data_IF_621704026274
#
_entry.id   IF_621704026274
#
_cell.length_a   1.000
_cell.length_b   1.000
_cell.length_c   1.000
_cell.angle_alpha   90.00
_cell.angle_beta   90.00
_cell.angle_gamma   90.00
#
_symmetry.space_group_name_H-M   'P 1'
#
loop_
_entity.id
_entity.type
_entity.pdbx_description
1 polymer ?
#
# COMPACT_ATOMS: atom_id res chain seq x y z
N UNK A 1 -9.92 16.60 3.70
CA UNK A 1 -8.66 16.60 2.95
C UNK A 1 -8.00 15.26 3.86
N UNK A 2 -6.41 15.17 3.97
CA UNK A 2 -6.51 13.89 4.56
C UNK A 2 -5.73 14.12 5.85
N UNK A 3 -5.37 15.53 6.57
CA UNK A 3 -5.66 15.99 7.14
C UNK A 3 -6.54 15.86 8.25
N UNK A 4 -7.81 16.58 7.43
CA UNK A 4 -9.19 15.94 8.48
C UNK A 4 -9.56 14.92 8.75
N UNK A 5 -9.36 13.66 7.59
CA UNK A 5 -9.45 12.20 7.86
C UNK A 5 -8.58 11.88 8.96
N UNK A 6 -7.23 12.19 9.60
CA UNK A 6 -6.59 12.03 10.61
C UNK A 6 -6.73 12.61 11.41
N UNK A 7 -7.58 13.73 11.65
CA UNK A 7 -7.94 14.40 13.11
C UNK A 7 -9.30 13.96 13.45
N UNK A 8 -10.38 13.59 12.67
CA UNK A 8 -11.76 12.91 12.89
C UNK A 8 -11.09 11.52 13.58
N UNK A 9 -9.90 10.28 12.58
CA UNK A 9 -9.30 9.45 13.73
C UNK A 9 -8.79 9.52 14.94
N UNK A 10 -8.51 10.56 15.22
CA UNK A 10 -7.86 10.96 16.40
C UNK A 10 -9.39 11.07 18.05
N UNK A 11 -10.02 11.18 17.17
CA UNK A 11 -11.07 11.77 18.06
C UNK A 11 -11.64 10.62 18.30
N UNK A 12 -11.89 9.50 17.78
CA UNK A 12 -12.64 7.93 17.65
C UNK A 12 -11.25 7.52 18.01
N UNK A 13 -10.35 7.80 18.44
CA UNK A 13 -9.30 6.45 18.66
C UNK A 13 -9.40 6.45 20.56
N UNK A 14 -9.16 5.48 21.16
CA UNK A 14 -8.85 5.73 22.28
C UNK A 14 -7.60 6.44 22.71
N UNK A 15 -7.48 7.00 24.18
CA UNK A 15 -6.53 8.22 24.28
C UNK A 15 -5.43 7.28 24.75
N UNK A 16 -3.92 7.81 24.29
CA UNK A 16 -2.69 7.19 24.19
C UNK A 16 -2.68 6.26 22.89
N UNK A 17 -3.48 6.21 22.11
CA UNK A 17 -3.62 4.87 21.22
C UNK A 17 -2.42 5.26 20.14
N UNK A 18 -1.78 4.50 19.84
CA UNK A 18 -0.51 4.52 18.79
C UNK A 18 -1.00 3.46 17.50
N UNK A 19 -1.64 4.19 16.54
CA UNK A 19 -2.31 2.85 15.53
C UNK A 19 -0.82 3.33 14.11
N UNK A 20 -0.88 2.25 13.68
CA UNK A 20 0.15 1.68 12.23
C UNK A 20 -0.59 1.94 11.19
N UNK A 21 -0.58 3.73 10.34
CA UNK A 21 -1.77 3.63 9.53
C UNK A 21 -1.06 2.78 7.88
N UNK A 22 -1.35 2.09 7.47
CA UNK A 22 -1.00 1.14 6.41
C UNK A 22 -1.89 2.08 5.34
N UNK A 23 -1.11 2.42 4.18
CA UNK A 23 -1.19 2.99 3.52
C UNK A 23 -0.89 2.63 1.97
N UNK A 24 -1.50 2.92 0.51
CA UNK A 24 -0.99 1.91 -0.33
C UNK A 24 -0.06 3.05 -1.14
N UNK A 25 0.16 2.84 -2.39
CA UNK A 25 1.24 3.05 -3.19
C UNK A 25 0.79 4.36 -3.75
N UNK A 26 -0.69 5.14 -3.19
CA UNK A 26 -1.29 5.95 -3.81
C UNK A 26 -0.84 7.57 -3.13
N UNK A 27 0.31 6.63 -1.78
CA UNK A 27 0.30 8.34 -0.89
C UNK A 27 1.42 8.47 -0.90
N UNK A 28 1.89 9.58 -0.04
CA UNK A 28 3.49 10.03 -0.58
C UNK A 28 4.19 10.53 0.84
N UNK A 29 4.98 11.13 0.80
CA UNK A 29 5.90 11.64 1.89
C UNK A 29 4.68 12.73 2.92
N UNK A 30 4.48 13.79 2.30
CA UNK A 30 3.41 14.71 2.78
C UNK A 30 2.47 13.87 3.95
N UNK A 31 1.14 12.91 3.19
CA UNK A 31 0.75 11.91 4.32
C UNK A 31 1.80 11.40 5.38
N UNK A 32 2.58 11.07 5.08
CA UNK A 32 3.21 9.91 5.84
C UNK A 32 3.98 10.99 7.09
N UNK A 33 4.27 12.27 6.95
CA UNK A 33 4.73 13.40 7.59
C UNK A 33 3.55 13.23 8.37
N UNK A 34 2.35 13.47 7.68
CA UNK A 34 1.25 14.22 8.78
C UNK A 34 1.34 13.40 9.87
N UNK A 35 0.86 11.46 9.86
CA UNK A 35 0.95 10.43 10.40
C UNK A 35 1.62 10.78 11.51
N UNK A 36 3.13 10.53 10.82
CA UNK A 36 4.18 10.60 12.05
C UNK A 36 3.88 12.24 12.64
N UNK A 37 3.35 12.84 12.20
CA UNK A 37 3.33 14.42 13.39
C UNK A 37 2.25 14.45 14.33
N UNK A 38 1.62 13.09 14.19
CA UNK A 38 1.09 12.78 15.51
C UNK A 38 0.91 11.61 16.45
N UNK A 39 2.39 11.57 16.12
CA UNK A 39 3.04 10.54 17.10
C UNK A 39 2.73 9.30 16.50
N UNK A 40 1.63 8.59 15.55
CA UNK A 40 1.75 7.63 14.73
C UNK A 40 2.80 7.07 14.02
N UNK A 41 2.54 5.39 14.03
CA UNK A 41 3.19 4.76 13.04
C UNK A 41 2.70 4.72 11.61
N UNK A 42 3.42 5.15 10.41
CA UNK A 42 3.27 4.40 9.03
C UNK A 42 3.52 3.42 8.62
N UNK A 43 2.88 2.59 7.53
CA UNK A 43 3.71 1.38 6.59
C UNK A 43 2.63 1.61 5.36
N UNK A 44 3.86 1.52 4.39
CA UNK A 44 3.40 2.65 2.87
C UNK A 44 4.07 1.31 1.99
N UNK A 45 3.81 1.24 0.68
CA UNK A 45 4.56 0.90 -0.35
C UNK A 45 5.35 2.04 -1.30
N UNK A 46 6.17 1.70 -1.33
CA UNK A 46 6.92 2.75 -1.96
C UNK A 46 6.91 2.26 -3.83
N UNK A 47 6.12 3.00 -4.59
CA UNK A 47 5.93 2.53 -5.91
C UNK A 47 6.27 3.83 -6.88
N UNK A 48 6.55 3.23 -8.42
CA UNK A 48 6.76 4.35 -9.39
C UNK A 48 8.47 4.50 -9.30
N UNK A 49 8.81 5.82 -9.32
CA UNK A 49 9.95 6.18 -9.26
C UNK A 49 10.67 7.06 -8.52
N UNK A 50 11.45 6.80 -6.87
CA UNK A 50 11.28 7.31 -6.00
C UNK A 50 12.21 7.49 -5.25
N UNK A 51 13.34 8.03 -5.31
CA UNK A 51 14.62 8.26 -4.51
C UNK A 51 14.98 7.51 -3.22
N UNK A 52 15.74 6.71 -2.95
CA UNK A 52 16.55 6.40 -1.85
C UNK A 52 17.82 6.33 -1.93
N UNK A 53 17.86 6.80 -0.25
CA UNK A 53 19.28 6.51 0.39
C UNK A 53 19.73 5.80 1.68
N UNK A 54 20.44 5.07 1.63
CA UNK A 54 21.06 4.19 2.98
C UNK A 54 22.07 5.11 3.17
N UNK A 55 22.20 4.59 4.89
CA UNK A 55 23.81 4.91 5.10
C UNK A 55 24.96 5.10 4.53
N UNK A 56 25.94 6.45 3.95
CA UNK A 56 27.05 6.20 3.13
C UNK A 56 26.83 5.52 2.28
N UNK A 57 25.92 6.14 1.22
CA UNK A 57 25.62 5.77 -0.06
C UNK A 57 24.92 6.61 -0.57
N UNK A 58 25.40 6.53 -2.38
CA UNK A 58 24.35 7.89 -2.82
C UNK A 58 22.84 7.34 -3.01
N UNK A 59 22.16 8.74 -3.48
CA UNK A 59 20.75 8.43 -3.64
C UNK A 59 20.87 7.64 -4.47
N UNK A 60 20.01 6.51 -4.83
CA UNK A 60 19.48 5.89 -5.80
C UNK A 60 17.67 5.44 -6.21
N UNK A 61 17.66 5.18 -7.56
CA UNK A 61 16.02 4.47 -7.90
C UNK A 61 15.72 3.33 -6.67
N UNK A 62 14.41 3.33 -5.99
CA UNK A 62 13.36 2.11 -5.47
C UNK A 62 13.76 1.16 -6.47
N UNK A 63 13.58 0.75 -7.89
CA UNK A 63 13.94 0.39 -8.69
C UNK A 63 15.38 -0.62 -8.74
N UNK A 64 16.37 -0.06 -7.95
CA UNK A 64 17.52 -0.92 -7.95
C UNK A 64 17.53 -1.71 -6.76
N UNK A 65 16.43 -1.95 -6.11
CA UNK A 65 16.22 -2.92 -5.03
C UNK A 65 15.57 -4.22 -5.42
N UNK A 66 15.02 -4.35 -6.62
CA UNK A 66 14.01 -5.10 -7.09
C UNK A 66 14.57 -6.38 -7.69
N UNK A 67 15.87 -6.02 -8.16
CA UNK A 67 16.68 -7.36 -8.92
C UNK A 67 16.59 -8.51 -7.34
N UNK A 68 16.91 -7.82 -5.93
CA UNK A 68 17.43 -8.49 -4.74
C UNK A 68 16.07 -8.87 -4.26
N UNK A 69 15.06 -8.64 -4.49
CA UNK A 69 13.77 -9.20 -3.73
C UNK A 69 13.75 -10.33 -3.78
N UNK A 70 13.41 -11.45 -2.88
CA UNK A 70 13.11 -13.16 -2.82
C UNK A 70 11.76 -13.16 -2.09
N UNK A 71 11.38 -14.64 -2.04
CA UNK A 71 9.82 -14.82 -1.26
C UNK A 71 10.01 -14.45 -0.09
N UNK A 72 10.96 -14.37 0.63
CA UNK A 72 11.38 -14.27 1.91
C UNK A 72 11.77 -12.63 2.14
N UNK A 73 10.73 -11.43 3.36
CA UNK A 73 11.21 -10.53 3.59
C UNK A 73 12.71 -10.06 3.52
N UNK A 74 12.83 -9.14 3.20
CA UNK A 74 14.40 -9.07 3.39
C UNK A 74 14.76 -7.10 4.23
N UNK A 75 14.84 -6.70 4.99
CA UNK A 75 15.40 -5.88 5.78
C UNK A 75 16.65 -5.25 4.85
N UNK A 76 16.04 -3.51 4.76
CA UNK A 76 17.21 -2.67 3.31
C UNK A 76 18.16 -2.07 4.27
N UNK A 77 17.93 -1.68 6.26
CA UNK A 77 18.69 -0.65 6.43
C UNK A 77 17.46 0.14 7.00
N UNK A 78 18.30 1.00 7.76
CA UNK A 78 17.66 2.81 7.80
C UNK A 78 17.96 3.59 6.23
N UNK A 79 16.63 3.91 6.04
CA UNK A 79 16.74 4.82 4.91
C UNK A 79 16.00 6.00 5.14
N UNK A 80 16.63 7.01 3.91
CA UNK A 80 16.11 8.46 3.47
C UNK A 80 15.34 8.18 2.62
N UNK A 81 13.94 8.33 2.65
CA UNK A 81 12.93 8.33 1.08
C UNK A 81 12.76 9.40 0.52
N UNK A 82 12.57 9.46 -0.47
CA UNK A 82 12.63 10.72 -1.67
C UNK A 82 13.49 12.17 -1.36
N UNK A 83 14.18 11.91 -2.26
CA UNK A 83 15.26 13.24 -2.18
C UNK A 83 14.94 14.78 -1.50
N UNK A 84 14.31 15.17 -2.43
CA UNK A 84 13.27 16.69 -1.94
C UNK A 84 12.81 16.93 -1.11
N UNK A 85 12.52 15.71 0.14
CA UNK A 85 12.07 16.07 1.08
C UNK A 85 12.07 14.54 1.88
N UNK A 86 13.40 14.28 2.23
CA UNK A 86 14.11 13.21 2.83
C UNK A 86 13.09 13.31 3.81
N UNK A 87 12.48 11.84 4.21
CA UNK A 87 11.46 11.27 5.36
C UNK A 87 12.44 9.93 6.03
N UNK A 88 12.95 9.76 6.88
CA UNK A 88 13.82 8.72 7.33
C UNK A 88 12.60 7.67 8.15
N UNK A 89 13.09 6.33 7.60
CA UNK A 89 12.33 5.27 7.72
C UNK A 89 13.34 4.02 7.77
N UNK A 90 12.77 2.82 7.87
CA UNK A 90 13.09 2.15 7.75
C UNK A 90 12.46 0.94 6.93
N UNK A 91 13.14 0.40 5.69
CA UNK A 91 12.81 -0.01 4.59
C UNK A 91 13.21 -1.46 4.01
N UNK A 92 12.12 -2.04 3.38
CA UNK A 92 12.45 -3.59 3.38
C UNK A 92 11.83 -4.17 1.67
N UNK A 93 12.55 -5.12 1.27
CA UNK A 93 11.77 -5.74 0.12
C UNK A 93 11.33 -7.09 0.13
N UNK A 94 10.31 -7.18 -0.79
CA UNK A 94 9.65 -8.51 -0.59
C UNK A 94 9.35 -9.09 -2.19
N UNK A 95 9.39 -10.00 -2.46
CA UNK A 95 8.79 -10.67 -4.20
C UNK A 95 7.50 -11.63 -3.17
N UNK A 96 6.48 -11.37 -3.69
CA UNK A 96 5.62 -11.74 -3.30
C UNK A 96 5.08 -13.35 -4.36
N UNK A 97 5.27 -14.87 -3.89
CA UNK A 97 4.64 -15.75 -4.94
C UNK A 97 3.44 -15.68 -5.65
N UNK A 98 3.84 -15.60 -6.91
CA UNK A 98 2.72 -15.66 -8.11
C UNK A 98 1.31 -16.32 -7.44
N UNK A 99 0.87 -15.59 -7.65
CA UNK A 99 -0.79 -16.18 -7.42
C UNK A 99 -1.16 -16.45 -8.83
N UNK A 100 -1.27 -17.45 -9.03
CA UNK A 100 -1.53 -17.68 -10.50
C UNK A 100 -3.05 -17.46 -11.03
N UNK A 101 -3.67 -15.89 -10.88
CA UNK A 101 -4.33 -14.91 -11.18
C UNK A 101 -4.56 -14.91 -12.98
N UNK A 102 -5.47 -16.19 -13.46
CA UNK A 102 -5.75 -16.36 -14.71
C UNK A 102 -6.81 -14.90 -15.19
N UNK A 103 -5.99 -14.52 -16.03
CA UNK A 103 -7.39 -13.00 -16.55
C UNK A 103 -8.49 -13.80 -17.20
N UNK A 104 -9.23 -13.12 -16.41
CA UNK A 104 -11.10 -13.41 -16.94
C UNK A 104 -10.70 -12.81 -18.00
N UNK A 105 -10.68 -13.84 -19.40
CA UNK A 105 -11.41 -13.26 -20.62
C UNK A 105 -12.66 -13.06 -20.79
N UNK A 106 -13.27 -11.46 -20.12
CA UNK A 106 -14.48 -11.20 -20.47
C UNK A 106 -14.68 -10.43 -22.02
N UNK A 107 -15.01 -11.25 -22.84
CA UNK A 107 -15.67 -11.30 -24.00
C UNK A 107 -14.59 -11.13 -25.35
N UNK A 108 -14.90 -12.26 -26.52
CA UNK A 108 -14.60 -12.23 -27.76
C UNK A 108 -13.96 -11.15 -28.26
N UNK A 109 -14.28 -9.96 -28.53
CA UNK A 109 -13.87 -8.71 -28.63
C UNK A 109 -13.03 -7.51 -27.74
N UNK A 110 -12.29 -8.10 -27.09
CA UNK A 110 -11.60 -6.79 -26.67
C UNK A 110 -9.87 -7.08 -27.13
N UNK A 111 -9.99 -5.69 -28.29
CA UNK A 111 -8.28 -5.23 -28.39
C UNK A 111 -7.44 -5.18 -27.58
N UNK A 112 -6.82 -6.02 -27.23
CA UNK A 112 -4.96 -6.17 -26.41
C UNK A 112 -4.68 -4.77 -25.76
N UNK A 113 -5.75 -3.96 -24.90
CA UNK A 113 -5.34 -2.95 -24.39
C UNK A 113 -4.04 -2.80 -23.74
N UNK A 114 -3.07 -1.76 -24.14
CA UNK A 114 -1.83 -1.67 -23.31
C UNK A 114 -1.98 -1.53 -21.95
N UNK A 115 -2.89 -1.31 -21.28
CA UNK A 115 -3.79 -0.90 -19.73
C UNK A 115 -3.25 -2.76 -19.40
N UNK A 116 -4.19 -3.77 -19.92
CA UNK A 116 -3.77 -5.10 -19.60
C UNK A 116 -2.10 -5.22 -19.34
N UNK A 117 -1.47 -5.06 -20.28
CA UNK A 117 -0.45 -5.34 -19.85
C UNK A 117 0.62 -4.74 -18.69
N UNK A 118 0.25 -3.43 -18.80
CA UNK A 118 1.19 -2.43 -17.60
C UNK A 118 0.29 -3.10 -16.00
N UNK A 119 -0.67 -3.60 -16.35
CA UNK A 119 -1.57 -3.75 -14.76
C UNK A 119 -0.89 -5.19 -14.33
N UNK A 120 -1.04 -6.64 -15.30
CA UNK A 120 -0.09 -7.24 -15.49
C UNK A 120 1.46 -7.61 -14.45
N UNK A 121 1.89 -6.21 -15.47
CA UNK A 121 3.33 -5.85 -14.90
C UNK A 121 3.47 -5.62 -13.54
N UNK A 122 2.49 -4.60 -12.91
CA UNK A 122 2.56 -4.21 -11.90
C UNK A 122 2.03 -5.14 -10.62
N UNK A 123 1.29 -5.87 -11.29
CA UNK A 123 1.20 -6.86 -10.01
C UNK A 123 2.26 -7.98 -10.13
N UNK A 124 3.06 -8.14 -11.09
CA UNK A 124 4.16 -8.96 -10.66
C UNK A 124 5.37 -7.90 -9.58
N UNK A 125 5.49 -6.76 -9.81
CA UNK A 125 6.20 -5.52 -9.02
C UNK A 125 6.49 -6.35 -7.74
N UNK A 126 8.08 -5.99 -7.18
CA UNK A 126 8.33 -6.70 -5.90
C UNK A 126 7.44 -5.53 -5.03
N UNK A 127 7.53 -5.77 -3.38
CA UNK A 127 7.15 -4.85 -2.60
C UNK A 127 8.61 -4.15 -2.44
N UNK A 128 8.44 -2.92 -2.14
CA UNK A 128 9.54 -1.90 -1.72
C UNK A 128 8.65 -1.04 -0.75
N UNK A 129 8.49 -2.01 1.00
CA UNK A 129 7.64 -1.55 2.10
C UNK A 129 8.46 -0.19 2.49
N UNK A 130 8.12 0.94 3.10
CA UNK A 130 8.67 1.62 4.26
C UNK A 130 7.50 2.14 4.95
N UNK A 131 8.61 2.55 6.39
CA UNK A 131 8.01 2.46 7.35
C UNK A 131 8.69 3.40 8.51
N UNK A 132 8.02 3.91 9.75
CA UNK A 132 8.69 5.01 10.93
C UNK A 132 8.35 3.32 12.16
N UNK A 133 7.96 2.66 11.99
CA UNK A 133 8.09 1.12 12.66
C UNK A 133 9.04 1.16 12.93
N UNK A 134 9.71 0.97 14.15
CA UNK A 134 10.98 0.55 14.60
C UNK A 134 11.10 -0.96 14.43
N UNK A 135 12.76 -1.38 13.96
CA UNK A 135 12.70 -3.09 13.73
C UNK A 135 12.53 -3.64 14.95
N UNK A 136 12.70 -3.44 16.32
CA UNK A 136 12.68 -4.19 17.44
C UNK A 136 11.19 -4.23 17.88
N UNK A 137 10.19 -3.27 17.21
CA UNK A 137 8.82 -3.80 17.22
C UNK A 137 8.46 -4.79 16.69
N UNK A 138 8.68 -4.56 14.91
CA UNK A 138 7.92 -5.04 14.11
C UNK A 138 9.26 -5.52 13.25
N UNK A 139 9.42 -7.13 13.09
CA UNK A 139 10.43 -7.46 12.18
C UNK A 139 9.99 -7.65 10.71
N UNK A 140 11.15 -7.97 9.87
CA UNK A 140 10.32 -7.97 8.33
C UNK A 140 9.64 -8.52 7.87
N UNK A 141 8.86 -9.67 8.55
CA UNK A 141 7.95 -11.13 8.39
C UNK A 141 6.65 -10.31 8.84
N UNK A 142 7.05 -9.84 10.05
CA UNK A 142 5.68 -8.91 10.93
C UNK A 142 5.49 -7.70 9.84
N UNK A 143 6.47 -7.10 9.55
CA UNK A 143 5.30 -5.62 8.80
C UNK A 143 4.92 -6.37 7.15
N UNK A 144 5.66 -7.52 6.36
CA UNK A 144 5.17 -8.01 5.36
C UNK A 144 3.90 -8.48 5.79
N UNK A 145 3.78 -9.38 6.45
CA UNK A 145 2.20 -9.82 7.03
C UNK A 145 1.29 -8.55 6.92
N UNK A 146 1.46 -7.69 8.16
CA UNK A 146 0.94 -6.45 8.46
C UNK A 146 0.31 -5.64 6.97
N UNK A 147 1.26 -5.14 6.00
CA UNK A 147 0.90 -4.95 4.47
C UNK A 147 -0.19 -5.92 3.26
N UNK A 148 0.24 -7.17 3.81
CA UNK A 148 -0.73 -8.08 3.18
C UNK A 148 -1.78 -8.36 3.66
N UNK A 149 -2.46 -7.60 4.88
CA UNK A 149 -3.77 -7.51 5.48
C UNK A 149 -4.68 -6.41 4.97
N UNK A 150 -3.81 -5.80 4.18
CA UNK A 150 -4.16 -4.26 3.35
C UNK A 150 -5.07 -4.76 2.37
N UNK A 151 -4.74 -5.66 1.40
CA UNK A 151 -5.15 -6.50 0.08
C UNK A 151 -6.46 -6.91 1.08
N UNK A 152 -7.10 -7.68 1.91
CA UNK A 152 -8.31 -7.84 2.10
C UNK A 152 -9.08 -7.09 2.19
N UNK A 153 -9.20 -5.81 2.58
CA UNK A 153 -9.90 -4.82 2.51
C UNK A 153 -10.08 -4.54 0.99
N UNK A 154 -9.54 -4.84 0.16
CA UNK A 154 -9.94 -4.57 -1.41
C UNK A 154 -10.43 -5.83 -1.80
N UNK A 155 -10.28 -7.29 -1.46
CA UNK A 155 -11.24 -8.20 -1.54
C UNK A 155 -13.07 -8.32 -0.83
N UNK A 156 -12.71 -7.30 0.36
CA UNK A 156 -14.15 -7.38 0.93
C UNK A 156 -14.85 -6.23 0.23
N UNK A 157 -14.09 -5.32 -0.09
CA UNK A 157 -14.98 -4.26 -1.04
C UNK A 157 -15.39 -4.91 -2.31
N UNK A 158 -14.62 -5.62 -3.22
CA UNK A 158 -15.03 -6.62 -4.38
C UNK A 158 -15.94 -7.43 -3.84
N UNK A 159 -16.03 -8.11 -2.92
CA UNK A 159 -17.18 -9.51 -2.12
C UNK A 159 -18.97 -8.41 -1.96
N UNK A 160 -18.37 -7.38 -1.23
CA UNK A 160 -19.56 -6.60 -0.89
C UNK A 160 -20.09 -5.47 -2.57
N UNK A 161 -19.15 -5.39 -3.30
CA UNK A 161 -19.98 -5.09 -4.64
C UNK A 161 -19.81 -6.13 -5.56
N UNK A 162 -20.10 -7.82 -5.62
CA UNK A 162 -20.28 -8.62 -6.17
C UNK A 162 -21.83 -8.85 -6.27
N UNK A 163 -22.21 -9.13 -6.99
CA UNK A 163 -23.68 -9.53 -7.53
C UNK A 163 -24.19 -10.99 -6.56
N UNK A 164 -23.21 -11.89 -6.44
CA UNK A 164 -23.38 -13.47 -6.25
C UNK A 164 -23.35 -13.17 -4.32
N UNK A 165 -22.51 -12.23 -3.59
CA UNK A 165 -21.97 -12.23 -2.40
C UNK A 165 -22.24 -11.08 -1.22
N UNK A 166 -22.80 -10.16 -2.32
CA UNK A 166 -22.88 -8.61 -1.55
C UNK A 166 -24.20 -7.92 -2.03
N UNK A 167 -24.63 -6.77 -1.31
CA UNK A 167 -25.18 -5.71 -1.71
C UNK A 167 -24.72 -4.94 -3.19
N UNK A 168 -24.73 -6.10 -4.22
CA UNK A 168 -24.35 -5.25 -5.11
C UNK A 168 -25.71 -4.31 -5.41
N UNK A 169 -24.33 -2.47 -5.22
CA UNK A 169 -25.80 -1.63 -6.05
C UNK A 169 -26.51 -1.55 -7.48
N UNK A 170 -26.07 -2.63 -8.06
CA UNK A 170 -26.35 -2.66 -9.50
C UNK A 170 -27.88 -3.64 -9.26
N UNK A 171 -28.47 -4.42 -8.40
CA UNK A 171 -29.28 -4.56 -7.95
C UNK A 171 -30.29 -3.83 -7.11
N UNK A 172 -29.86 -2.67 -6.32
CA UNK A 172 -30.64 -1.46 -6.08
C UNK A 172 -30.85 -0.63 -7.28
N UNK A 173 -31.70 -1.00 -8.14
CA UNK A 173 -32.52 0.54 -8.95
C UNK A 173 -32.19 2.23 -8.63
N UNK A 174 -32.52 2.19 -7.58
CA UNK A 174 -32.37 3.56 -7.15
C UNK A 174 -31.98 4.48 -7.57
N UNK A 175 -32.18 5.40 -8.20
CA UNK A 175 -31.51 6.89 -8.42
C UNK A 175 -31.84 7.65 -7.84
N UNK A 176 -32.29 7.56 -6.50
CA UNK A 176 -32.67 8.19 -4.96
C UNK A 176 -31.11 8.13 -3.98
N UNK A 177 -30.30 8.77 -3.99
CA UNK A 177 -29.46 9.49 -2.39
C UNK A 177 -30.10 8.95 -1.37
N UNK A 178 -31.38 9.67 -1.48
CA UNK A 178 -32.00 9.22 0.22
C UNK A 178 -32.81 8.02 0.57
N UNK A 179 -32.58 6.70 -0.05
CA UNK A 179 -32.85 5.57 0.03
C UNK A 179 -31.93 4.53 0.33
N UNK A 180 -30.64 4.98 0.28
CA UNK A 180 -28.87 4.71 0.98
C UNK A 180 -28.94 4.76 1.91
N UNK A 181 -29.64 5.90 2.31
CA UNK A 181 -29.29 5.93 4.05
C UNK A 181 -30.40 5.38 5.09
#
# INVERSE_FOLDING_TARGET
>A
SHQSFLDKLQDILPNKTCPIIVSDAGFRNTWFRQVQGKGWFWLGRVRGEVSIKQPDKPWVSNKNFYPNAVHKPKYLGHCLLAKRAPIPCEAYVYKGLEKGRKAQRHSRTSQKHSATHLYQRSAKEPWLLATNVPRHILNEVQITNLYAKRMQIEEAFRDLKSTAYGIALRHNRTRSTKRLD
#
